data_IF_553265786418
#
_entry.id   IF_553265786418
#
_cell.length_a   1.000
_cell.length_b   1.000
_cell.length_c   1.000
_cell.angle_alpha   90.00
_cell.angle_beta   90.00
_cell.angle_gamma   90.00
#
_symmetry.space_group_name_H-M   'P 1'
#
loop_
_entity.id
_entity.type
_entity.pdbx_description
1 polymer ?
#
# COMPACT_ATOMS: atom_id res chain seq x y z
N UNK A 1 63.97 10.86 71.61
CA UNK A 1 65.55 9.96 72.07
C UNK A 1 64.94 8.71 70.59
N UNK A 2 66.40 8.63 69.93
CA UNK A 2 66.75 7.15 68.99
C UNK A 2 66.87 5.97 69.86
N UNK A 3 66.53 4.66 69.19
CA UNK A 3 67.13 4.02 68.53
C UNK A 3 66.53 3.12 67.02
N UNK A 4 67.63 3.49 66.53
CA UNK A 4 68.51 2.50 65.46
C UNK A 4 67.74 1.35 64.54
N UNK A 5 68.24 1.24 63.36
CA UNK A 5 68.70 0.40 62.04
C UNK A 5 68.25 -1.12 61.92
N UNK A 6 67.68 -1.41 60.65
CA UNK A 6 68.68 -2.22 59.75
C UNK A 6 68.47 -2.28 58.58
N UNK A 7 69.26 -1.96 57.68
CA UNK A 7 69.20 -1.54 56.12
C UNK A 7 69.06 -3.19 55.81
N UNK A 8 68.72 -4.02 54.50
CA UNK A 8 68.54 -4.46 53.79
C UNK A 8 68.46 -3.98 52.13
N UNK A 9 69.60 -3.63 51.36
CA UNK A 9 69.41 -3.34 50.15
C UNK A 9 69.50 -5.10 49.49
N UNK A 10 68.32 -4.88 48.37
CA UNK A 10 68.61 -5.78 47.22
C UNK A 10 68.32 -5.06 45.54
N UNK A 11 69.06 -4.87 45.09
CA UNK A 11 69.21 -4.16 43.63
C UNK A 11 68.20 -5.89 42.63
N UNK A 12 67.31 -5.32 41.93
CA UNK A 12 66.99 -6.17 40.79
C UNK A 12 65.85 -5.49 40.25
N UNK A 13 66.19 -4.93 38.50
CA UNK A 13 65.81 -4.05 37.90
C UNK A 13 64.87 -5.29 37.45
N UNK A 14 63.49 -5.08 36.75
CA UNK A 14 63.05 -5.06 35.21
C UNK A 14 62.11 -3.95 35.42
N UNK A 15 62.82 -3.16 34.17
CA UNK A 15 61.12 -1.80 34.04
C UNK A 15 59.83 -2.99 33.67
N UNK A 16 58.54 -1.80 33.41
CA UNK A 16 57.30 -1.68 33.40
C UNK A 16 56.86 -0.72 33.95
N UNK A 17 56.62 0.25 33.57
CA UNK A 17 55.53 1.52 33.34
C UNK A 17 54.04 1.22 32.52
N UNK A 18 52.69 1.88 32.76
CA UNK A 18 51.90 2.25 32.97
C UNK A 18 50.63 1.30 33.51
N UNK A 19 50.14 1.44 34.56
CA UNK A 19 48.95 2.85 34.52
C UNK A 19 47.64 2.41 34.02
N UNK A 20 46.75 2.20 34.69
CA UNK A 20 45.41 1.71 34.30
C UNK A 20 45.16 2.70 33.21
N UNK A 21 44.41 1.54 31.84
CA UNK A 21 44.01 2.16 30.87
C UNK A 21 42.37 1.57 31.29
N UNK A 22 41.79 3.32 31.03
CA UNK A 22 40.11 3.00 30.88
C UNK A 22 39.30 1.77 29.96
N UNK A 23 38.07 1.25 31.27
CA UNK A 23 37.03 0.74 30.25
C UNK A 23 37.01 0.60 29.47
N UNK A 24 37.71 -0.91 28.38
CA UNK A 24 38.16 -1.00 27.52
C UNK A 24 36.42 -1.09 26.82
N UNK A 25 36.18 -0.33 25.99
CA UNK A 25 34.90 -0.08 25.03
C UNK A 25 35.13 -1.42 24.26
N UNK A 26 34.86 -2.55 24.36
CA UNK A 26 34.70 -3.88 24.22
C UNK A 26 34.14 -3.42 22.93
N UNK A 27 35.01 -3.74 21.12
CA UNK A 27 33.92 -3.22 19.90
C UNK A 27 33.43 -4.60 19.86
N UNK A 28 31.64 -4.41 19.65
CA UNK A 28 31.27 -4.89 18.96
C UNK A 28 31.88 -6.39 17.99
N UNK A 29 31.61 -7.65 17.66
CA UNK A 29 32.23 -8.40 16.67
C UNK A 29 31.71 -7.73 15.52
N UNK A 30 32.91 -7.84 14.47
CA UNK A 30 32.60 -7.70 12.94
C UNK A 30 31.30 -8.37 12.27
N UNK A 31 30.89 -9.42 12.46
CA UNK A 31 29.98 -10.22 12.39
C UNK A 31 28.42 -9.92 13.99
N UNK A 32 27.78 -9.43 14.09
CA UNK A 32 26.89 -9.51 15.44
C UNK A 32 25.41 -9.49 14.26
N UNK A 33 24.64 -10.65 13.84
CA UNK A 33 23.77 -10.94 12.70
C UNK A 33 22.53 -10.32 13.64
N UNK A 34 22.23 -9.52 14.48
CA UNK A 34 21.49 -8.81 14.90
C UNK A 34 21.31 -7.64 15.73
N UNK A 35 20.61 -6.58 15.18
CA UNK A 35 19.49 -5.67 15.44
C UNK A 35 18.91 -4.91 14.25
N UNK A 36 18.56 -5.21 13.05
CA UNK A 36 17.71 -3.39 12.78
C UNK A 36 16.37 -3.93 13.47
N UNK A 37 16.12 -3.25 14.39
CA UNK A 37 14.84 -3.41 14.65
C UNK A 37 14.72 -2.68 13.24
N UNK A 38 13.56 -3.47 12.26
CA UNK A 38 13.04 -2.74 11.38
C UNK A 38 12.12 -2.41 12.51
N UNK A 39 12.03 -0.35 12.60
CA UNK A 39 11.10 0.22 13.02
C UNK A 39 9.89 -0.42 12.30
N UNK A 40 8.70 -0.79 13.30
CA UNK A 40 7.86 -1.30 12.55
C UNK A 40 6.99 -0.40 11.59
N UNK A 41 6.54 -1.19 10.39
CA UNK A 41 6.18 -0.02 9.74
C UNK A 41 4.56 0.66 10.29
N UNK A 42 4.74 1.97 10.82
CA UNK A 42 3.04 1.94 11.17
C UNK A 42 2.33 2.63 10.73
N UNK A 43 1.75 2.44 10.46
CA UNK A 43 0.08 2.95 9.58
C UNK A 43 -1.04 2.81 10.60
N UNK A 44 -1.92 3.84 10.53
CA UNK A 44 -3.12 3.41 10.82
C UNK A 44 -4.48 2.53 10.46
N UNK A 45 -4.37 2.94 9.02
CA UNK A 45 -5.43 2.46 7.82
C UNK A 45 -5.09 2.22 6.74
N UNK A 46 -6.08 1.36 5.69
CA UNK A 46 -5.38 1.38 4.60
C UNK A 46 -6.97 2.45 3.67
N UNK A 47 -6.04 2.90 2.85
CA UNK A 47 -6.94 3.94 1.77
C UNK A 47 -6.76 2.61 0.28
N UNK A 48 -8.62 1.89 0.66
CA UNK A 48 -8.90 1.48 -0.52
C UNK A 48 -9.12 2.08 -1.88
N UNK A 49 -8.17 2.41 -3.03
CA UNK A 49 -8.39 3.15 -4.24
C UNK A 49 -9.09 2.38 -5.13
N UNK A 50 -9.90 2.44 -5.80
CA UNK A 50 -10.58 1.73 -6.96
C UNK A 50 -10.69 3.03 -8.13
N UNK A 51 -10.48 1.96 -9.27
CA UNK A 51 -10.44 2.93 -10.54
C UNK A 51 -11.83 2.35 -11.63
N UNK A 52 -12.64 3.13 -12.06
CA UNK A 52 -13.32 2.95 -12.81
C UNK A 52 -12.93 3.55 -14.14
N UNK A 53 -12.21 1.61 -15.17
CA UNK A 53 -12.33 1.76 -16.23
C UNK A 53 -12.16 2.59 -17.23
N UNK A 54 -13.48 2.49 -17.56
CA UNK A 54 -14.59 3.28 -18.43
C UNK A 54 -13.34 4.75 -18.64
N UNK A 55 -13.58 5.53 -17.43
CA UNK A 55 -13.03 7.10 -17.54
C UNK A 55 -11.55 7.06 -17.48
N UNK A 56 -10.75 5.88 -16.87
CA UNK A 56 -9.53 6.00 -16.97
C UNK A 56 -8.90 6.17 -18.77
N UNK A 57 -9.64 4.89 -19.35
CA UNK A 57 -9.58 4.65 -20.87
C UNK A 57 -10.56 5.85 -21.72
N UNK A 58 -10.79 7.02 -21.35
CA UNK A 58 -11.21 7.92 -22.14
C UNK A 58 -10.10 8.68 -22.52
N UNK A 59 -10.63 9.10 -23.90
CA UNK A 59 -9.35 9.36 -25.06
C UNK A 59 -7.83 8.66 -25.19
N UNK A 60 -8.02 7.30 -24.68
CA UNK A 60 -7.02 6.47 -24.86
C UNK A 60 -7.08 4.76 -25.28
N UNK A 61 -8.09 5.03 -26.14
CA UNK A 61 -9.12 3.93 -26.58
C UNK A 61 -8.32 3.69 -27.75
N UNK A 62 -7.17 3.95 -28.20
CA UNK A 62 -6.44 3.54 -29.29
C UNK A 62 -4.88 3.33 -28.65
N UNK A 63 -4.25 3.64 -27.63
CA UNK A 63 -3.37 3.64 -26.66
C UNK A 63 -2.71 2.47 -25.83
N UNK A 64 -4.19 1.94 -25.21
CA UNK A 64 -4.08 0.66 -24.07
C UNK A 64 -5.20 -0.07 -24.61
N UNK A 65 -4.41 -0.91 -24.90
CA UNK A 65 -5.17 -2.44 -25.40
C UNK A 65 -5.93 -2.70 -24.54
N UNK A 66 -6.09 -2.81 -23.29
CA UNK A 66 -7.06 -2.88 -22.20
C UNK A 66 -8.33 -2.29 -22.55
N UNK A 67 -8.32 -0.67 -22.95
CA UNK A 67 -9.49 0.00 -23.23
C UNK A 67 -9.79 -0.16 -24.98
N UNK A 68 -9.24 -1.20 -25.75
CA UNK A 68 -9.83 -1.63 -27.11
C UNK A 68 -10.67 -2.82 -26.70
N UNK A 69 -10.19 -3.76 -25.91
CA UNK A 69 -11.18 -5.20 -25.85
C UNK A 69 -10.44 -5.44 -24.06
N UNK A 70 -11.72 -4.54 -23.34
CA UNK A 70 -12.00 -4.86 -22.10
C UNK A 70 -12.81 -5.79 -21.89
N UNK A 71 -12.53 -6.60 -20.44
CA UNK A 71 -13.05 -7.26 -20.10
C UNK A 71 -14.37 -7.19 -19.46
N UNK A 72 -15.52 -8.11 -19.83
CA UNK A 72 -17.03 -7.36 -19.18
C UNK A 72 -16.95 -7.57 -17.72
N UNK A 73 -16.23 -7.94 -16.50
CA UNK A 73 -16.58 -7.09 -15.78
C UNK A 73 -16.00 -5.67 -15.42
N UNK A 74 -14.81 -5.42 -16.22
CA UNK A 74 -14.42 -3.85 -16.32
C UNK A 74 -15.74 -2.89 -16.69
N UNK A 75 -16.59 -3.62 -17.53
CA UNK A 75 -17.56 -2.60 -17.56
C UNK A 75 -18.54 -1.99 -17.02
N UNK A 76 -18.72 -2.66 -15.67
CA UNK A 76 -19.71 -2.52 -14.51
C UNK A 76 -19.46 -2.50 -13.55
N UNK A 77 -17.72 -3.00 -13.01
CA UNK A 77 -17.37 -2.76 -11.54
C UNK A 77 -15.91 -2.07 -11.51
N UNK A 78 -15.80 -1.76 -10.95
CA UNK A 78 -14.61 -0.99 -10.44
C UNK A 78 -13.48 -1.70 -10.60
N UNK A 79 -11.93 -1.62 -10.86
CA UNK A 79 -11.45 -2.28 -10.15
C UNK A 79 -9.82 -1.75 -9.36
N UNK A 80 -9.32 -2.65 -8.98
CA UNK A 80 -8.47 -2.38 -7.54
C UNK A 80 -7.57 -1.39 -8.81
N UNK A 81 -7.23 -0.21 -8.14
CA UNK A 81 -5.72 0.77 -7.80
C UNK A 81 -5.24 0.16 -7.46
N UNK A 82 -5.22 0.48 -6.23
CA UNK A 82 -4.34 0.22 -4.69
C UNK A 82 -4.82 -0.23 -3.60
N UNK A 83 -4.12 -0.67 -2.66
CA UNK A 83 -4.18 -0.59 -1.18
C UNK A 83 -2.99 -0.40 -0.20
N UNK A 84 -3.65 0.93 0.04
CA UNK A 84 -2.45 2.17 0.54
C UNK A 84 -2.51 2.06 2.05
N UNK A 85 -1.43 1.57 2.45
CA UNK A 85 -1.13 1.95 3.72
C UNK A 85 -1.35 3.12 4.29
N UNK A 86 -1.67 4.18 4.96
CA UNK A 86 -1.77 5.55 5.38
C UNK A 86 -2.20 5.60 7.22
N UNK A 87 -1.66 7.02 7.20
CA UNK A 87 -1.86 7.63 8.72
C UNK A 87 -2.87 8.84 9.31
N UNK A 88 -3.84 8.80 10.29
CA UNK A 88 -4.45 9.93 10.22
C UNK A 88 -3.84 11.03 10.26
N UNK A 89 -2.40 11.10 10.49
CA UNK A 89 -1.84 12.32 11.31
C UNK A 89 -0.23 12.23 10.38
N UNK A 90 -0.07 13.13 9.46
CA UNK A 90 1.51 12.75 9.06
C UNK A 90 1.14 12.46 7.65
N UNK A 91 2.85 12.31 7.38
CA UNK A 91 3.28 11.79 6.00
C UNK A 91 2.83 9.96 5.97
N UNK A 92 1.80 9.83 4.43
CA UNK A 92 1.92 8.56 4.31
C UNK A 92 2.79 8.12 3.75
N UNK A 93 3.41 6.88 4.46
CA UNK A 93 4.64 6.22 4.10
C UNK A 93 4.28 5.31 2.68
N UNK A 94 5.96 5.13 2.18
CA UNK A 94 5.94 5.02 0.33
C UNK A 94 7.39 4.17 0.82
N UNK A 95 7.32 3.54 -0.58
CA UNK A 95 8.95 2.74 -0.85
C UNK A 95 9.58 2.11 0.62
N UNK A 96 8.84 1.54 1.31
CA UNK A 96 9.55 1.29 2.38
C UNK A 96 11.06 0.05 2.81
N UNK A 97 10.85 0.29 0.97
CA UNK A 97 11.70 -1.31 1.22
C UNK A 97 11.31 -2.79 1.71
N UNK A 98 12.38 -3.78 1.64
CA UNK A 98 11.95 -5.03 2.04
C UNK A 98 11.91 -6.03 0.95
N UNK A 99 11.06 -6.94 0.80
CA UNK A 99 11.09 -7.57 -0.68
C UNK A 99 11.29 -7.70 -1.83
N UNK A 100 11.69 -7.82 -2.60
CA UNK A 100 11.88 -7.66 -4.24
C UNK A 100 10.23 -7.77 -4.90
N UNK A 101 9.68 -7.33 -5.59
CA UNK A 101 8.11 -7.71 -6.30
C UNK A 101 8.91 -9.14 -7.19
N UNK A 102 7.86 -9.89 -6.96
CA UNK A 102 7.75 -11.19 -7.90
C UNK A 102 6.54 -11.87 -8.03
N UNK A 103 6.17 -11.53 -9.33
CA UNK A 103 5.16 -12.08 -10.24
C UNK A 103 4.63 -13.09 -10.01
N UNK A 104 5.48 -14.32 -9.88
CA UNK A 104 5.18 -15.53 -10.20
C UNK A 104 4.19 -15.91 -9.00
N UNK A 105 5.24 -15.68 -7.26
CA UNK A 105 4.67 -16.19 -6.92
C UNK A 105 3.21 -15.52 -6.54
N UNK A 106 2.51 -14.61 -6.60
CA UNK A 106 1.37 -13.69 -6.95
C UNK A 106 0.43 -14.56 -7.49
N UNK A 107 1.02 -14.16 -8.98
CA UNK A 107 0.00 -15.54 -9.93
C UNK A 107 -0.18 -16.59 -9.64
N UNK A 108 0.72 -17.58 -9.09
CA UNK A 108 0.87 -18.56 -8.65
C UNK A 108 -0.21 -19.64 -7.16
N UNK A 109 -0.39 -17.52 -6.98
CA UNK A 109 -1.35 -17.94 -5.56
C UNK A 109 -2.46 -17.44 -5.85
N UNK A 110 -2.93 -16.48 -6.40
CA UNK A 110 -4.25 -16.02 -6.82
C UNK A 110 -4.31 -16.09 -8.43
N UNK A 111 -4.00 -16.89 -9.32
CA UNK A 111 -4.10 -17.03 -10.79
C UNK A 111 -4.14 -16.08 -11.34
N UNK A 112 -3.71 -16.10 -12.68
CA UNK A 112 -4.04 -14.74 -13.39
C UNK A 112 -5.06 -14.37 -14.29
N UNK A 113 -5.85 -15.06 -13.98
CA UNK A 113 -7.35 -14.74 -14.61
C UNK A 113 -8.06 -14.07 -13.29
N UNK A 114 -7.87 -14.03 -11.94
CA UNK A 114 -8.10 -13.45 -11.11
C UNK A 114 -7.70 -11.79 -10.76
N UNK A 115 -6.20 -12.18 -11.34
CA UNK A 115 -4.96 -10.35 -11.10
C UNK A 115 -5.87 -9.91 -12.48
N UNK A 116 -5.92 -10.48 -13.84
CA UNK A 116 -6.56 -9.48 -15.01
C UNK A 116 -7.57 -8.99 -14.33
N UNK A 117 -9.04 -9.96 -13.61
CA UNK A 117 -9.70 -9.33 -13.42
C UNK A 117 -10.36 -8.24 -13.10
N UNK A 118 -9.63 -8.22 -11.59
CA UNK A 118 -9.70 -7.46 -10.65
C UNK A 118 -8.54 -6.81 -9.76
N UNK A 119 -7.19 -6.41 -10.87
CA UNK A 119 -6.26 -5.45 -10.88
C UNK A 119 -5.64 -5.42 -12.36
N UNK A 120 -6.50 -4.83 -13.17
CA UNK A 120 -5.59 -4.81 -14.53
C UNK A 120 -4.55 -3.68 -14.61
N UNK A 121 -3.88 -4.44 -15.82
CA UNK A 121 -2.64 -2.71 -16.31
C UNK A 121 -3.65 -2.88 -17.45
N UNK A 122 -4.55 -1.83 -17.80
CA UNK A 122 -4.76 -1.98 -19.04
C UNK A 122 -4.24 -1.12 -19.99
N UNK A 123 -3.04 -0.31 -19.76
CA UNK A 123 -1.92 0.40 -20.52
C UNK A 123 -1.30 -0.85 -21.34
N UNK A 124 -1.21 -2.34 -21.22
CA UNK A 124 -0.29 -2.92 -21.90
C UNK A 124 -1.06 -4.21 -21.84
N UNK A 125 -0.91 -5.32 -22.99
CA UNK A 125 -1.86 -5.85 -23.46
C UNK A 125 -1.34 -7.41 -22.07
N UNK A 126 -2.40 -8.10 -22.19
CA UNK A 126 -2.09 -9.16 -21.11
C UNK A 126 -1.30 -10.07 -21.06
N UNK A 127 -0.89 -10.65 -22.68
CA UNK A 127 0.34 -11.37 -23.12
C UNK A 127 1.78 -10.44 -22.71
N UNK A 128 2.00 -9.37 -22.36
CA UNK A 128 3.46 -8.54 -22.30
C UNK A 128 3.62 -8.53 -20.96
N UNK A 129 5.01 -9.30 -21.19
CA UNK A 129 5.90 -9.47 -19.74
C UNK A 129 5.89 -7.93 -18.98
N UNK A 130 5.53 -6.53 -19.78
CA UNK A 130 5.38 -5.78 -18.82
C UNK A 130 4.19 -5.76 -17.95
N UNK A 131 3.35 -6.44 -18.03
CA UNK A 131 1.56 -6.54 -17.63
C UNK A 131 1.96 -6.23 -15.98
N UNK A 132 2.91 -7.01 -15.49
CA UNK A 132 3.17 -6.86 -13.77
C UNK A 132 3.72 -5.39 -13.43
N UNK A 133 4.23 -4.72 -14.14
CA UNK A 133 4.91 -3.93 -13.69
C UNK A 133 4.29 -2.74 -13.19
N UNK A 134 2.50 -3.12 -13.34
CA UNK A 134 1.49 -2.06 -12.27
C UNK A 134 1.59 -2.43 -10.81
N UNK A 135 1.68 -3.97 -11.12
CA UNK A 135 1.70 -4.30 -9.76
C UNK A 135 2.87 -4.36 -8.86
N UNK A 136 3.81 -4.41 -8.92
CA UNK A 136 5.26 -4.52 -9.28
C UNK A 136 5.51 -2.56 -8.65
N UNK A 137 4.42 -1.40 -9.09
CA UNK A 137 4.57 -0.40 -8.58
C UNK A 137 3.78 -0.26 -7.29
N UNK A 138 2.62 -0.98 -6.78
CA UNK A 138 1.82 -1.46 -5.83
C UNK A 138 2.40 -1.45 -4.92
N UNK A 139 3.19 -2.77 -5.70
CA UNK A 139 3.95 -3.46 -4.25
C UNK A 139 5.07 -2.56 -3.60
N UNK A 140 5.82 -2.31 -4.26
CA UNK A 140 6.90 -1.45 -4.27
C UNK A 140 6.51 -0.20 -3.53
N UNK A 141 5.29 0.91 -4.12
CA UNK A 141 5.17 1.90 -3.34
C UNK A 141 4.35 1.72 -2.02
N UNK A 142 3.56 0.65 -1.74
CA UNK A 142 2.94 1.09 -1.01
C UNK A 142 2.38 -0.28 0.05
N UNK A 143 2.84 -2.06 -1.26
CA UNK A 143 2.88 -3.19 -0.38
C UNK A 143 3.79 -3.28 0.73
N UNK A 144 5.49 -2.70 0.07
CA UNK A 144 6.38 -3.07 1.47
C UNK A 144 6.01 -2.25 2.35
N UNK A 145 5.27 -1.14 2.74
CA UNK A 145 4.47 -0.62 3.78
C UNK A 145 3.41 -0.96 4.72
N UNK A 146 2.91 -2.39 3.95
CA UNK A 146 1.65 -2.84 4.95
C UNK A 146 2.74 -3.69 6.01
N UNK A 147 4.17 -4.19 6.01
CA UNK A 147 4.12 -5.30 6.57
C UNK A 147 3.75 -6.69 6.67
N UNK A 148 2.44 -6.43 5.35
CA UNK A 148 2.56 -7.92 4.64
C UNK A 148 3.42 -8.68 3.99
N UNK A 149 3.56 -10.12 4.21
CA UNK A 149 3.72 -10.68 2.71
C UNK A 149 3.23 -10.37 1.16
N UNK A 150 4.09 -10.44 0.51
CA UNK A 150 3.37 -10.05 -0.66
C UNK A 150 2.21 -10.25 -1.06
N UNK A 151 2.33 -12.00 -0.99
CA UNK A 151 0.94 -12.86 -1.41
C UNK A 151 -0.03 -12.23 -0.67
N UNK A 152 0.16 -12.19 0.66
CA UNK A 152 -1.06 -11.92 1.39
C UNK A 152 -1.63 -10.17 1.43
N UNK A 153 -0.25 -9.62 1.02
CA UNK A 153 -1.04 -8.29 0.59
C UNK A 153 -2.33 -7.95 -0.29
N UNK A 154 -1.87 -8.75 -1.74
CA UNK A 154 -2.12 -9.15 -2.98
C UNK A 154 -3.53 -9.94 -2.72
N UNK A 155 -3.79 -10.89 -1.77
CA UNK A 155 -5.00 -11.84 -1.53
C UNK A 155 -5.54 -10.66 -0.69
N UNK A 156 -5.35 -10.30 0.15
CA UNK A 156 -6.06 -9.54 1.38
C UNK A 156 -6.59 -8.25 0.39
N UNK A 157 -6.26 -7.37 -0.59
CA UNK A 157 -6.65 -6.17 -1.20
C UNK A 157 -7.56 -6.81 -1.95
N UNK A 158 -7.26 -8.12 -2.88
CA UNK A 158 -8.39 -8.58 -3.81
C UNK A 158 -9.78 -9.22 -3.10
N UNK A 159 -9.23 -9.62 -2.04
CA UNK A 159 -10.87 -10.14 -1.41
C UNK A 159 -11.60 -8.97 -0.66
N UNK A 160 -10.97 -7.52 -0.24
CA UNK A 160 -11.67 -6.40 -0.18
C UNK A 160 -13.13 -6.28 -1.33
N UNK A 161 -12.58 -6.69 -2.57
CA UNK A 161 -12.99 -6.10 -3.82
C UNK A 161 -14.21 -7.16 -3.98
N UNK A 162 -13.29 -8.43 -4.15
CA UNK A 162 -14.24 -9.84 -4.04
C UNK A 162 -15.40 -10.11 -3.02
N UNK A 163 -15.24 -9.63 -2.30
CA UNK A 163 -16.93 -9.66 -1.25
C UNK A 163 -18.02 -8.80 -1.68
N UNK A 164 -19.14 -9.41 -1.60
CA UNK A 164 -20.16 -9.16 -2.75
C UNK A 164 -20.36 -7.55 -1.46
N UNK A 165 -20.15 -7.39 -0.33
CA UNK A 165 -20.13 -6.53 0.89
C UNK A 165 -19.38 -5.24 -0.12
N UNK A 166 -18.71 -5.10 -0.34
CA UNK A 166 -18.31 -3.96 -1.68
C UNK A 166 -18.11 -4.43 -2.35
N UNK A 167 -18.23 -4.97 -3.65
CA UNK A 167 -18.58 -5.13 -4.97
C UNK A 167 -18.74 -3.47 -5.34
N UNK A 168 -18.63 -2.71 -6.88
CA UNK A 168 -19.49 -1.81 -7.05
C UNK A 168 -20.61 -2.06 -7.32
N UNK A 169 -21.07 -0.58 -6.28
CA UNK A 169 -23.10 -0.67 -6.17
C UNK A 169 -24.10 -0.70 -6.79
N UNK A 170 -25.26 -1.22 -7.17
CA UNK A 170 -26.02 -2.00 -8.09
C UNK A 170 -26.36 -0.66 -8.81
N UNK A 171 -26.47 0.31 -8.19
CA UNK A 171 -26.82 2.00 -8.65
C UNK A 171 -25.81 2.10 -9.39
N UNK A 172 -24.21 1.76 -9.51
CA UNK A 172 -23.40 2.53 -10.64
C UNK A 172 -23.54 1.11 -11.73
N UNK A 173 -23.42 0.03 -11.60
CA UNK A 173 -23.72 -0.91 -12.51
C UNK A 173 -25.04 -0.83 -13.36
N UNK A 174 -25.99 -0.82 -13.06
CA UNK A 174 -27.38 0.03 -13.31
C UNK A 174 -27.52 0.79 -14.16
N UNK A 175 -26.82 2.02 -13.94
CA UNK A 175 -26.53 3.17 -14.74
C UNK A 175 -25.27 3.30 -15.48
N UNK A 176 -24.70 3.07 -15.47
CA UNK A 176 -23.54 2.69 -16.49
C UNK A 176 -24.26 3.14 -17.76
N UNK A 177 -23.33 4.74 -18.46
CA UNK A 177 -23.68 5.39 -19.93
C UNK A 177 -25.02 6.22 -18.94
N UNK A 178 -25.19 6.48 -18.18
CA UNK A 178 -26.13 7.78 -17.56
C UNK A 178 -25.59 8.51 -16.65
N UNK A 179 -26.26 9.63 -16.28
CA UNK A 179 -26.13 10.64 -15.18
C UNK A 179 -27.09 10.71 -14.35
N UNK A 180 -26.49 10.63 -12.98
CA UNK A 180 -27.38 9.90 -11.49
C UNK A 180 -26.78 11.46 -11.19
N UNK A 181 -27.90 12.04 -9.51
CA UNK A 181 -27.53 12.90 -8.72
C UNK A 181 -26.54 12.24 -7.99
N UNK A 182 -25.51 13.34 -7.44
CA UNK A 182 -24.11 12.97 -6.72
C UNK A 182 -24.57 12.43 -5.03
N UNK A 183 -25.58 12.99 -4.63
CA UNK A 183 -26.73 11.99 -3.68
C UNK A 183 -26.98 10.93 -3.56
N UNK A 184 -27.41 10.25 -4.44
CA UNK A 184 -28.06 9.08 -4.90
C UNK A 184 -26.82 7.99 -5.28
N UNK A 185 -25.90 8.49 -5.95
CA UNK A 185 -24.49 7.48 -5.96
C UNK A 185 -23.54 7.50 -4.49
N UNK A 186 -23.90 8.20 -4.47
CA UNK A 186 -22.90 8.72 -2.15
C UNK A 186 -23.65 7.35 -1.29
N UNK A 187 -25.17 7.83 -1.27
CA UNK A 187 -26.27 6.92 -0.53
C UNK A 187 -26.23 4.96 -0.73
N UNK A 188 -25.69 4.59 -2.59
CA UNK A 188 -25.20 3.61 -2.65
C UNK A 188 -23.61 3.27 -1.80
N UNK A 189 -23.09 3.91 -0.85
CA UNK A 189 -22.19 3.22 -0.42
C UNK A 189 -22.95 3.51 1.12
N UNK A 190 -23.84 3.37 1.65
CA UNK A 190 -24.53 2.82 2.97
C UNK A 190 -23.78 4.55 3.87
N UNK A 191 -23.82 3.87 4.95
CA UNK A 191 -23.64 5.21 6.16
C UNK A 191 -21.87 4.93 6.42
N UNK A 192 -20.91 4.82 5.59
CA UNK A 192 -19.63 5.14 5.65
C UNK A 192 -19.21 5.92 4.42
N UNK A 193 -19.04 6.84 4.69
CA UNK A 193 -18.85 8.19 3.45
C UNK A 193 -17.41 7.42 2.60
N UNK A 194 -17.18 7.92 1.44
CA UNK A 194 -16.39 7.60 0.17
C UNK A 194 -15.79 8.67 -0.16
N UNK A 195 -14.30 8.64 -0.57
CA UNK A 195 -13.93 10.05 -0.99
C UNK A 195 -14.29 9.54 -3.05
N UNK A 196 -15.40 9.93 -3.49
CA UNK A 196 -15.90 10.16 -5.36
C UNK A 196 -14.97 10.90 -6.12
N UNK A 197 -14.30 10.72 -6.80
CA UNK A 197 -13.02 11.24 -7.41
C UNK A 197 -13.75 11.28 -8.93
N UNK A 198 -14.23 12.54 -9.62
CA UNK A 198 -14.71 12.53 -10.69
C UNK A 198 -13.63 13.43 -11.35
N UNK A 199 -13.41 12.80 -12.53
CA UNK A 199 -12.44 13.46 -14.04
C UNK A 199 -13.55 14.18 -14.83
N UNK A 200 -13.18 14.91 -15.93
CA UNK A 200 -13.69 15.60 -17.20
C UNK A 200 -14.89 16.33 -16.61
N UNK A 201 -15.23 16.99 -15.62
CA UNK A 201 -16.27 17.66 -15.28
C UNK A 201 -17.51 17.18 -14.46
N UNK A 202 -16.93 15.97 -13.94
CA UNK A 202 -18.29 15.40 -13.11
C UNK A 202 -18.83 13.84 -13.55
N UNK A 203 -17.54 12.93 -14.45
CA UNK A 203 -17.17 11.81 -14.50
C UNK A 203 -16.78 10.90 -13.95
N UNK A 204 -17.55 9.95 -13.35
CA UNK A 204 -16.90 9.06 -12.09
C UNK A 204 -15.48 8.33 -12.36
N UNK A 205 -14.55 8.55 -11.99
CA UNK A 205 -13.19 7.92 -12.79
C UNK A 205 -12.70 7.30 -11.03
N UNK A 206 -12.90 7.67 -10.05
CA UNK A 206 -12.33 6.25 -8.86
C UNK A 206 -13.54 6.44 -7.59
N UNK A 207 -13.12 5.57 -6.80
CA UNK A 207 -13.20 5.68 -5.01
C UNK A 207 -12.49 5.52 -4.14
N UNK A 208 -12.49 6.19 -3.19
CA UNK A 208 -11.64 5.99 -2.21
C UNK A 208 -12.15 5.65 -0.90
N UNK A 209 -12.08 4.45 -0.50
CA UNK A 209 -12.47 3.66 0.80
C UNK A 209 -11.23 3.60 1.91
N UNK A 210 -11.55 4.00 3.24
CA UNK A 210 -10.94 3.61 4.48
C UNK A 210 -11.38 2.03 5.36
N UNK A 211 -9.97 1.44 5.79
CA UNK A 211 -10.47 0.45 5.98
C UNK A 211 -9.60 -0.04 6.77
N UNK A 212 -9.71 -0.51 8.44
CA UNK A 212 -8.97 -0.76 9.96
C UNK A 212 -8.13 -2.03 9.39
N UNK A 213 -7.24 -2.40 10.28
CA UNK A 213 -6.69 -3.48 10.52
C UNK A 213 -6.05 -3.94 11.38
N UNK A 214 -6.20 -5.30 11.54
CA UNK A 214 -5.63 -5.91 13.01
C UNK A 214 -4.46 -5.83 13.12
N UNK A 215 -3.97 -7.22 14.28
CA UNK A 215 -2.43 -6.91 14.67
C UNK A 215 -1.97 -7.37 13.74
N UNK A 216 -2.01 -8.11 13.19
CA UNK A 216 -1.48 -8.41 12.05
C UNK A 216 -1.24 -7.51 10.71
N UNK A 217 -1.83 -6.45 10.70
CA UNK A 217 -1.82 -5.42 9.86
C UNK A 217 -2.49 -5.85 8.43
N UNK A 218 -3.96 -7.07 8.71
CA UNK A 218 -4.54 -7.58 7.60
C UNK A 218 -5.72 -6.28 7.69
N UNK A 219 -6.12 -6.38 6.62
CA UNK A 219 -7.32 -5.79 6.45
C UNK A 219 -8.44 -5.95 6.96
N UNK A 220 -9.31 -5.28 7.77
CA UNK A 220 -11.08 -5.66 8.54
C UNK A 220 -11.84 -5.03 7.83
N UNK A 221 -12.55 -4.26 8.73
CA UNK A 221 -13.83 -3.36 8.05
C UNK A 221 -13.42 -2.40 7.71
N UNK A 222 -14.38 -1.89 7.42
CA UNK A 222 -14.15 -0.73 6.54
C UNK A 222 -15.04 0.70 7.55
N UNK A 223 -14.40 1.51 7.75
CA UNK A 223 -14.53 2.64 8.75
C UNK A 223 -14.81 3.91 7.77
N UNK A 224 -15.04 5.19 8.81
CA UNK A 224 -15.29 6.28 8.06
C UNK A 224 -13.26 6.86 7.69
N UNK A 225 -13.16 7.67 7.04
CA UNK A 225 -12.67 8.04 6.38
C UNK A 225 -11.60 9.21 7.36
N UNK A 226 -10.43 9.94 7.39
CA UNK A 226 -10.30 10.71 7.56
C UNK A 226 -10.25 11.83 6.85
N UNK A 227 -10.59 13.42 7.27
CA UNK A 227 -10.66 14.66 6.53
C UNK A 227 -9.63 14.52 5.25
N UNK A 228 -8.22 14.32 5.45
CA UNK A 228 -7.38 14.42 4.31
C UNK A 228 -8.05 13.38 2.88
N UNK A 229 -8.17 12.34 3.78
CA UNK A 229 -8.95 11.32 2.40
C UNK A 229 -10.42 11.89 2.11
N UNK A 230 -11.26 12.47 2.65
CA UNK A 230 -12.19 13.34 2.30
C UNK A 230 -12.25 13.89 1.10
N UNK A 231 -10.99 14.99 1.50
CA UNK A 231 -10.83 16.15 0.57
C UNK A 231 -10.29 16.30 -0.69
N UNK A 232 -10.10 14.30 -1.38
CA UNK A 232 -10.09 14.24 -2.42
C UNK A 232 -11.39 13.75 -3.23
N UNK A 233 -12.30 14.01 -2.35
CA UNK A 233 -13.78 14.14 -3.61
C UNK A 233 -13.44 14.91 -4.36
N UNK A 234 -13.84 14.99 -5.27
CA UNK A 234 -14.26 16.20 -6.83
C UNK A 234 -15.55 15.99 -7.19
N UNK A 235 -16.34 14.64 -6.91
CA UNK A 235 -17.68 14.78 -7.12
C UNK A 235 -18.27 15.93 -7.05
N UNK A 236 -18.10 17.22 -6.84
CA UNK A 236 -19.20 17.79 -5.87
C UNK A 236 -19.88 18.65 -6.52
N UNK A 237 -20.47 18.32 -8.04
CA UNK A 237 -21.44 18.56 -8.87
C UNK A 237 -22.45 18.09 -8.70
N UNK A 238 -24.03 18.58 -9.27
CA UNK A 238 -25.18 18.21 -8.61
C UNK A 238 -25.73 16.69 -9.53
N UNK A 239 -24.93 16.20 -10.51
CA UNK A 239 -25.10 15.37 -10.83
C UNK A 239 -23.18 14.67 -11.60
N UNK A 240 -23.49 13.36 -11.51
CA UNK A 240 -21.97 12.46 -11.74
C UNK A 240 -22.60 11.84 -12.66
N UNK A 241 -22.01 11.93 -13.99
CA UNK A 241 -22.06 10.95 -15.53
C UNK A 241 -20.85 9.14 -14.98
N UNK A 242 -22.17 8.02 -15.06
CA UNK A 242 -21.79 7.15 -14.72
C UNK A 242 -20.72 6.40 -16.19
N UNK A 243 -19.61 6.75 -16.44
CA UNK A 243 -19.44 6.48 -18.19
C UNK A 243 -19.68 4.74 -18.59
N UNK A 244 -19.58 4.68 -19.99
CA UNK A 244 -19.54 3.24 -20.28
C UNK A 244 -18.18 3.44 -20.99
N UNK A 245 -17.35 2.15 -21.63
CA UNK A 245 -16.38 1.81 -22.12
C UNK A 245 -16.90 2.79 -23.51
N UNK A 246 -15.71 3.64 -23.98
CA UNK A 246 -16.31 3.84 -25.52
C UNK A 246 -16.09 3.06 -26.37
#
# INVERSE_FOLDING_TARGET
>A
MRPTHVLTATLGLVAGAAQADESTTQRAPVFDPLWRAEVPIEFDFYVLAQSWQPEFCHGKESQYPGCTAPLEFWRTHFTMHGLWPDLTHGKHPGFCGGAPFDADLIEKALGIQTLLQFWPNVKVSASSPDYPEFWKHEWMRHGTCSGLEQVEYFTSAINIIRNDTLSTPSVIQENVGKSLPADKVRAAYADTPVALKCDHGGVLSQVFSCWGKDAQHRPTARQPCPEHILSEDTCTKGTILIPAFP
#
